data_IF_566661681093
#
_entry.id   IF_566661681093
#
_cell.length_a   1.000
_cell.length_b   1.000
_cell.length_c   1.000
_cell.angle_alpha   90.00
_cell.angle_beta   90.00
_cell.angle_gamma   90.00
#
_symmetry.space_group_name_H-M   'P 1'
#
loop_
_entity.id
_entity.type
_entity.pdbx_description
1 polymer ?
#
# COMPACT_ATOMS: atom_id res chain seq x y z
N UNK A 1 -4.75 -3.55 -10.78
CA UNK A 1 -4.89 -3.77 -12.07
C UNK A 1 -3.55 -3.35 -13.39
N UNK A 2 -2.54 -3.72 -13.40
CA UNK A 2 -1.97 -2.55 -14.42
C UNK A 2 -2.10 -2.20 -14.77
N UNK A 3 -3.31 -2.19 -16.03
CA UNK A 3 -3.29 -0.95 -17.42
C UNK A 3 -4.25 0.41 -16.09
N UNK A 4 -4.59 0.24 -14.57
CA UNK A 4 -4.73 1.78 -13.99
C UNK A 4 -3.00 2.74 -14.21
N UNK A 5 -2.30 1.87 -13.39
CA UNK A 5 -1.00 2.14 -13.81
C UNK A 5 -0.81 2.78 -14.98
N UNK A 6 -0.69 2.28 -15.80
CA UNK A 6 -0.28 2.92 -16.83
C UNK A 6 -1.01 3.99 -17.40
N UNK A 7 -2.17 4.34 -16.81
CA UNK A 7 -2.91 5.17 -16.87
C UNK A 7 -2.39 6.51 -15.86
N UNK A 8 -2.17 6.52 -14.73
CA UNK A 8 -1.90 6.88 -14.00
C UNK A 8 -0.54 7.71 -13.87
N UNK A 9 0.38 6.96 -14.57
CA UNK A 9 1.78 7.28 -15.14
C UNK A 9 2.29 8.56 -16.42
N UNK A 10 1.16 7.95 -17.21
CA UNK A 10 0.49 9.30 -18.26
C UNK A 10 -0.30 10.35 -17.61
N UNK A 11 -1.06 10.43 -16.75
CA UNK A 11 -1.28 11.51 -15.78
C UNK A 11 -0.23 12.10 -15.39
N UNK A 12 0.51 11.74 -14.83
CA UNK A 12 1.65 12.30 -14.17
C UNK A 12 2.91 12.67 -15.09
N UNK A 13 2.89 12.27 -16.02
CA UNK A 13 4.04 13.05 -17.36
C UNK A 13 3.43 13.94 -17.87
N UNK A 14 2.09 14.14 -17.92
CA UNK A 14 1.29 15.14 -18.59
C UNK A 14 1.21 16.64 -17.46
N UNK A 15 1.13 16.28 -16.07
CA UNK A 15 1.30 16.89 -15.17
C UNK A 15 2.72 17.49 -14.70
N UNK A 16 3.59 16.78 -15.54
CA UNK A 16 5.00 16.82 -15.39
C UNK A 16 5.37 16.73 -13.72
N UNK A 17 5.27 15.67 -13.02
CA UNK A 17 5.61 15.00 -11.87
C UNK A 17 6.25 13.64 -12.11
N UNK A 18 7.72 14.07 -11.81
CA UNK A 18 8.27 12.78 -11.81
C UNK A 18 8.03 11.73 -10.55
N UNK A 19 8.17 10.52 -11.60
CA UNK A 19 7.39 9.28 -10.36
C UNK A 19 8.49 7.97 -10.93
N UNK A 20 8.36 7.43 -10.07
CA UNK A 20 9.10 5.66 -10.21
C UNK A 20 7.86 4.85 -10.15
N UNK A 21 7.66 3.38 -11.20
CA UNK A 21 6.87 2.27 -10.93
C UNK A 21 7.68 1.35 -10.64
N UNK A 22 6.70 0.29 -9.57
CA UNK A 22 6.99 -1.18 -9.65
C UNK A 22 6.03 -1.79 -9.82
N UNK A 23 5.69 -2.58 -10.72
CA UNK A 23 5.16 -3.56 -10.55
C UNK A 23 5.75 -5.18 -11.03
N UNK A 24 4.86 -6.61 -11.09
CA UNK A 24 5.53 -7.72 -10.85
C UNK A 24 5.96 -8.34 -12.46
N UNK A 25 6.43 -7.48 -13.35
CA UNK A 25 6.97 -7.47 -14.39
C UNK A 25 8.61 -6.71 -14.53
N UNK A 26 8.91 -5.94 -13.63
CA UNK A 26 9.98 -5.25 -13.38
C UNK A 26 10.87 -6.46 -12.77
N UNK A 27 12.25 -6.12 -13.63
CA UNK A 27 13.80 -7.40 -13.47
C UNK A 27 14.38 -6.55 -11.87
N UNK A 28 14.78 -7.35 -11.35
CA UNK A 28 15.32 -7.32 -9.87
C UNK A 28 16.13 -5.93 -9.71
N UNK A 29 16.68 -5.71 -10.76
CA UNK A 29 18.50 -4.75 -10.61
C UNK A 29 17.51 -3.53 -10.61
N UNK A 30 16.59 -3.17 -11.97
CA UNK A 30 15.81 -2.27 -12.13
C UNK A 30 14.87 -1.69 -10.81
N UNK A 31 13.98 -2.74 -10.03
CA UNK A 31 13.54 -2.42 -8.87
C UNK A 31 14.48 -1.80 -7.89
N UNK A 32 15.61 -2.47 -7.46
CA UNK A 32 16.43 -2.11 -7.04
C UNK A 32 16.78 -0.28 -7.05
N UNK A 33 17.36 -0.15 -8.49
CA UNK A 33 17.58 1.37 -9.26
C UNK A 33 16.52 2.44 -8.39
N UNK A 34 14.82 2.08 -8.94
CA UNK A 34 14.30 2.89 -8.69
C UNK A 34 13.77 2.97 -7.02
N UNK A 35 13.86 2.20 -6.10
CA UNK A 35 13.80 2.14 -5.11
C UNK A 35 14.91 3.24 -4.30
N UNK A 36 16.24 3.16 -4.62
CA UNK A 36 17.20 3.49 -4.36
C UNK A 36 17.33 4.97 -4.87
N UNK A 37 16.52 5.70 -6.35
CA UNK A 37 16.58 6.92 -6.53
C UNK A 37 15.23 7.45 -5.64
N UNK A 38 14.28 6.61 -5.33
CA UNK A 38 13.51 7.16 -4.78
C UNK A 38 13.64 7.81 -3.20
N UNK A 39 14.36 7.09 -2.78
CA UNK A 39 14.64 7.29 -0.92
C UNK A 39 16.14 7.89 -0.91
N UNK A 40 16.58 8.18 -2.24
CA UNK A 40 17.72 8.81 -2.39
C UNK A 40 17.30 10.60 -1.57
N UNK A 41 18.28 10.89 -0.79
CA UNK A 41 18.33 12.73 -0.33
C UNK A 41 18.25 13.62 -1.17
N UNK A 42 17.26 14.39 -1.50
CA UNK A 42 16.84 14.94 -2.35
C UNK A 42 16.54 14.94 -3.37
N UNK A 43 15.57 13.27 -3.22
CA UNK A 43 15.33 12.93 -4.94
C UNK A 43 14.23 14.04 -5.51
N UNK A 44 13.99 13.61 -6.67
CA UNK A 44 13.03 14.56 -7.41
C UNK A 44 11.84 13.91 -7.46
N UNK A 45 11.32 12.84 -7.45
CA UNK A 45 10.69 11.85 -7.68
C UNK A 45 9.11 12.50 -6.71
N UNK A 46 8.35 12.90 -7.43
CA UNK A 46 7.24 13.12 -6.24
C UNK A 46 6.53 12.00 -6.19
N UNK A 47 6.08 11.00 -6.99
CA UNK A 47 5.19 9.46 -6.47
C UNK A 47 6.09 8.56 -6.76
N UNK A 48 6.18 7.35 -6.34
CA UNK A 48 6.04 5.70 -6.53
C UNK A 48 4.59 5.02 -6.81
N UNK A 49 4.87 5.15 -7.96
CA UNK A 49 2.82 4.47 -8.39
C UNK A 49 3.56 2.58 -8.14
N UNK A 50 2.39 2.37 -7.36
CA UNK A 50 2.82 0.17 -6.96
C UNK A 50 1.48 -0.41 -7.66
N UNK A 51 2.01 -1.39 -7.92
CA UNK A 51 0.32 -2.53 -8.09
C UNK A 51 0.49 -3.04 -6.34
N UNK A 52 -0.56 -3.43 -5.92
CA UNK A 52 -0.74 -3.56 -4.66
C UNK A 52 -0.25 -5.15 -3.85
N UNK A 53 -0.14 -6.17 -5.27
CA UNK A 53 0.77 -7.44 -5.24
C UNK A 53 2.45 -6.94 -5.37
N UNK A 54 2.73 -6.07 -5.83
CA UNK A 54 4.36 -5.80 -5.56
C UNK A 54 4.51 -5.39 -4.45
N UNK A 55 3.79 -4.42 -3.50
CA UNK A 55 3.68 -3.70 -2.56
C UNK A 55 3.99 -5.26 -1.36
N UNK A 56 3.35 -6.09 -1.64
CA UNK A 56 3.54 -7.16 -0.45
C UNK A 56 5.25 -7.91 -0.61
N UNK A 57 5.89 -6.98 -1.84
CA UNK A 57 7.25 -7.98 -1.94
C UNK A 57 8.51 -7.64 -0.60
N UNK A 58 7.78 -6.54 0.77
CA UNK A 58 8.60 -6.56 1.55
C UNK A 58 9.93 -5.13 1.29
N UNK A 59 9.60 -3.93 0.08
CA UNK A 59 9.94 -3.25 -0.23
C UNK A 59 9.93 -2.14 1.26
N UNK A 60 10.86 -1.25 1.00
CA UNK A 60 10.87 0.02 1.94
C UNK A 60 10.70 1.06 1.36
N UNK A 61 10.03 2.40 1.70
CA UNK A 61 9.70 3.58 0.84
C UNK A 61 9.26 4.60 2.38
N UNK A 62 10.30 4.38 3.39
CA UNK A 62 10.46 5.36 4.45
C UNK A 62 10.58 6.68 4.06
N UNK A 63 10.71 7.32 2.78
CA UNK A 63 11.12 8.95 2.54
C UNK A 63 9.78 9.01 2.06
N UNK A 64 8.22 8.19 1.81
CA UNK A 64 7.40 8.58 1.51
C UNK A 64 6.32 8.95 2.33
N UNK A 65 5.37 10.13 3.20
CA UNK A 65 5.08 10.82 3.99
C UNK A 65 3.59 10.20 4.05
N UNK A 66 2.77 10.00 2.29
CA UNK A 66 1.44 10.00 1.66
C UNK A 66 1.47 8.76 1.37
N UNK A 67 0.13 8.12 1.67
CA UNK A 67 0.45 6.93 0.90
C UNK A 67 -1.48 7.18 0.46
N UNK A 68 -1.71 6.43 -0.88
CA UNK A 68 -3.13 7.11 -1.47
C UNK A 68 -3.59 5.04 -1.75
N UNK A 69 -4.47 4.90 -1.57
CA UNK A 69 -5.06 3.45 -1.97
C UNK A 69 -6.34 3.72 -3.04
N UNK A 70 -5.72 3.53 -4.19
CA UNK A 70 -6.81 4.06 -5.19
C UNK A 70 -7.41 2.98 -5.23
N UNK A 71 -7.23 2.05 -5.66
CA UNK A 71 -8.14 0.79 -5.84
C UNK A 71 -8.30 -0.15 -4.55
N UNK A 72 -9.20 -0.56 -3.28
CA UNK A 72 -9.24 -1.39 -2.52
C UNK A 72 -9.36 -2.61 -2.72
N UNK A 73 -8.34 -3.39 -1.81
CA UNK A 73 -8.40 -5.18 -2.12
C UNK A 73 -9.27 -5.91 -1.45
N UNK A 74 -10.04 -6.67 -1.66
CA UNK A 74 -10.83 -7.50 -1.15
C UNK A 74 -10.37 -8.09 0.28
N UNK A 75 -9.10 -8.39 0.16
CA UNK A 75 -8.59 -8.78 1.27
C UNK A 75 -7.55 -7.62 2.15
N UNK A 76 -8.13 -7.12 3.15
CA UNK A 76 -7.47 -5.19 4.03
C UNK A 76 -6.00 -5.80 4.23
N UNK A 77 -5.73 -6.97 4.16
CA UNK A 77 -4.58 -7.43 4.60
C UNK A 77 -2.87 -6.46 4.07
N UNK A 78 -3.70 -6.81 2.68
CA UNK A 78 -2.87 -6.46 1.64
C UNK A 78 -2.79 -4.53 1.56
N UNK A 79 -3.73 -4.43 1.71
CA UNK A 79 -3.72 -3.17 2.02
C UNK A 79 -2.92 -2.43 2.96
N UNK A 80 -3.38 -3.10 3.91
CA UNK A 80 -1.99 -2.97 5.16
C UNK A 80 -0.56 -2.93 4.96
N UNK A 81 -0.55 -4.35 4.07
CA UNK A 81 0.75 -4.42 3.78
C UNK A 81 1.60 -3.06 2.99
N UNK A 82 0.51 -2.38 1.94
CA UNK A 82 0.96 -1.61 1.63
C UNK A 82 1.36 -0.06 2.04
N UNK A 83 0.29 0.09 2.91
CA UNK A 83 0.58 1.23 4.21
C UNK A 83 1.90 0.93 4.93
N UNK A 84 2.28 0.08 5.50
CA UNK A 84 3.58 -0.77 6.39
C UNK A 84 4.45 0.11 5.59
N UNK A 85 4.62 -0.19 4.06
CA UNK A 85 5.97 0.11 3.75
C UNK A 85 6.23 1.62 3.53
N UNK A 86 5.89 2.74 3.72
CA UNK A 86 5.92 4.28 4.03
C UNK A 86 5.78 4.06 5.58
N UNK A 87 4.60 3.59 6.47
CA UNK A 87 4.72 3.69 8.08
C UNK A 87 5.83 2.33 8.42
N UNK A 88 6.86 2.77 8.25
CA UNK A 88 8.04 1.77 8.68
C UNK A 88 9.06 2.61 9.58
N UNK A 89 9.99 2.18 10.20
CA UNK A 89 11.07 2.26 11.11
C UNK A 89 11.93 2.99 10.12
N UNK A 90 12.30 4.69 10.82
CA UNK A 90 13.18 4.81 9.61
C UNK A 90 12.31 6.47 9.31
N UNK A 91 10.92 6.18 8.97
CA UNK A 91 9.96 7.34 8.66
C UNK A 91 10.23 8.66 9.48
N UNK A 92 10.16 9.84 9.20
CA UNK A 92 9.95 10.92 10.41
C UNK A 92 9.10 11.75 10.03
N UNK A 93 8.32 11.62 9.32
CA UNK A 93 7.19 12.56 8.64
C UNK A 93 6.10 11.26 9.32
N UNK A 94 5.45 12.51 9.50
CA UNK A 94 3.74 11.72 10.05
C UNK A 94 3.16 11.15 8.92
N UNK A 95 2.76 9.68 9.30
CA UNK A 95 2.01 9.25 7.50
C UNK A 95 0.79 9.26 7.71
N UNK A 96 0.40 10.13 6.35
CA UNK A 96 -1.08 9.98 6.46
C UNK A 96 -1.70 9.19 4.72
N UNK A 97 -2.80 8.39 5.48
CA UNK A 97 -3.26 7.54 4.48
C UNK A 97 -4.52 7.96 3.74
N UNK A 98 -4.68 7.96 2.63
CA UNK A 98 -6.06 8.34 2.15
C UNK A 98 -6.91 6.91 0.99
N UNK A 99 -7.74 6.06 1.44
CA UNK A 99 -8.14 5.74 0.37
C UNK A 99 -9.60 6.19 -0.59
N UNK A 100 -9.17 6.06 -1.64
CA UNK A 100 -10.66 6.46 -2.18
C UNK A 100 -11.18 5.33 -2.38
N UNK A 101 -12.52 6.31 -2.57
CA UNK A 101 -13.87 5.07 -2.69
C UNK A 101 -15.27 5.68 -3.36
N UNK A 102 -15.45 5.54 -4.46
CA UNK A 102 -16.62 6.20 -5.36
C UNK A 102 -17.82 5.53 -4.75
N UNK A 103 -18.99 6.70 -4.13
CA UNK A 103 -20.20 7.24 -3.62
C UNK A 103 -21.17 6.30 -4.33
N UNK A 104 -21.77 5.19 -4.14
CA UNK A 104 -23.06 4.46 -4.78
C UNK A 104 -22.46 3.40 -5.74
N UNK A 105 -21.23 2.71 -5.24
CA UNK A 105 -20.92 1.84 -6.47
C UNK A 105 -20.32 0.34 -5.21
N UNK A 106 -20.04 -0.67 -5.78
CA UNK A 106 -18.99 -2.36 -5.50
C UNK A 106 -18.39 -1.57 -4.55
N UNK A 107 -17.47 -0.87 -4.86
CA UNK A 107 -16.51 -0.53 -3.51
C UNK A 107 -16.81 0.30 -2.24
N UNK A 108 -17.68 0.72 -1.83
CA UNK A 108 -18.32 0.61 -0.99
C UNK A 108 -18.89 -0.71 -0.26
N UNK A 109 -18.93 -1.70 -0.74
CA UNK A 109 -19.41 -3.06 -0.35
C UNK A 109 -17.97 -3.81 0.02
N UNK A 110 -17.05 -3.51 -0.93
CA UNK A 110 -15.69 -4.28 -0.82
C UNK A 110 -14.50 -4.08 0.18
N UNK A 111 -14.85 -1.89 0.56
CA UNK A 111 -14.36 -1.55 1.53
C UNK A 111 -15.36 -2.10 3.17
N UNK A 112 -16.34 -2.35 2.77
CA UNK A 112 -17.63 -2.68 4.35
C UNK A 112 -17.24 -4.21 4.31
N UNK A 113 -17.04 -4.70 3.72
CA UNK A 113 -17.02 -6.69 3.81
C UNK A 113 -15.33 -6.64 4.36
N UNK A 114 -14.42 -6.08 3.77
CA UNK A 114 -12.75 -5.82 4.45
C UNK A 114 -13.08 -5.24 5.86
N UNK A 115 -13.62 -3.90 6.12
CA UNK A 115 -14.14 -4.04 7.05
C UNK A 115 -14.11 -4.95 8.53
N UNK A 116 -15.37 -5.77 7.88
CA UNK A 116 -15.88 -6.73 8.49
C UNK A 116 -14.59 -8.27 9.10
N UNK A 117 -13.84 -7.85 7.96
CA UNK A 117 -12.49 -9.39 8.11
C UNK A 117 -11.89 -8.39 8.79
N UNK A 118 -10.87 -7.18 9.17
CA UNK A 118 -10.73 -6.67 10.11
C UNK A 118 -11.15 -6.81 11.46
N UNK A 119 -12.36 -6.79 11.90
CA UNK A 119 -12.68 -6.84 13.13
C UNK A 119 -12.55 -8.41 13.83
N UNK A 120 -13.25 -9.13 13.07
CA UNK A 120 -13.05 -10.39 13.04
C UNK A 120 -12.08 -10.69 13.11
N UNK A 121 -10.61 -10.70 12.66
CA UNK A 121 -8.84 -10.99 12.80
C UNK A 121 -8.89 -10.32 14.48
N UNK A 122 -9.30 -9.30 14.35
CA UNK A 122 -8.47 -8.43 15.73
C UNK A 122 -9.40 -9.01 17.24
N UNK A 123 -10.59 -9.52 16.66
CA UNK A 123 -11.44 -10.14 17.97
C UNK A 123 -10.82 -11.75 18.30
N UNK A 124 -10.80 -12.24 17.27
CA UNK A 124 -10.06 -13.80 17.54
C UNK A 124 -7.81 -13.35 18.05
N UNK A 125 -7.62 -12.76 17.50
CA UNK A 125 -6.23 -12.63 17.73
C UNK A 125 -6.42 -12.09 19.10
N UNK A 126 -6.66 -11.05 19.59
CA UNK A 126 -7.21 -10.52 21.10
C UNK A 126 -7.28 -11.91 22.34
N UNK A 127 -8.39 -13.13 21.76
CA UNK A 127 -9.04 -13.87 22.48
C UNK A 127 -7.63 -14.72 22.51
N UNK A 128 -6.11 -14.71 21.58
CA UNK A 128 -5.18 -15.17 21.38
C UNK A 128 -4.28 -15.22 22.79
N UNK A 129 -4.42 -13.80 23.14
CA UNK A 129 -3.08 -13.08 23.91
C UNK A 129 -3.42 -12.56 25.30
N UNK A 130 -3.37 -13.91 25.75
CA UNK A 130 -3.51 -13.52 27.35
C UNK A 130 -3.39 -14.72 28.19
N UNK A 131 -3.10 -16.38 27.44
CA UNK A 131 -2.82 -17.45 27.88
C UNK A 131 -2.56 -18.52 26.91
N UNK A 132 -2.48 -18.53 25.83
CA UNK A 132 -2.00 -19.48 25.01
C UNK A 132 -2.69 -20.95 25.14
N UNK A 133 -4.00 -21.35 25.97
CA UNK A 133 -5.13 -22.29 26.22
C UNK A 133 -6.15 -21.68 25.17
N UNK A 134 -6.44 -22.94 24.28
CA UNK A 134 -7.68 -22.59 24.01
C UNK A 134 -8.46 -23.32 24.82
N UNK A 135 -9.73 -22.09 25.21
CA UNK A 135 -10.76 -22.51 26.24
C UNK A 135 -12.20 -23.45 24.78
N UNK A 136 -11.89 -24.24 24.55
CA UNK A 136 -13.10 -25.10 24.24
C UNK A 136 -14.18 -25.08 25.37
N UNK A 137 -15.59 -25.93 24.54
CA UNK A 137 -16.50 -26.00 25.60
C UNK A 137 -16.31 -27.17 26.63
#
# INVERSE_FOLDING_TARGET
>A
MVMMLDILQEYLQLRRFPAQRLDGSMRADLRKQALDHFNADGSTDFAFLLSTRAGGLGINLATADTVIIFDSDWNPQNDLQAMSRAHRIGQTRQVNIYRLVTRNSMEEEIVERAKRKLVLDHLVIQRMDTTGRTVGP
#
